data_IF_770250919929
#
_entry.id   IF_770250919929
#
_cell.length_a   1.000
_cell.length_b   1.000
_cell.length_c   1.000
_cell.angle_alpha   90.00
_cell.angle_beta   90.00
_cell.angle_gamma   90.00
#
_symmetry.space_group_name_H-M   'P 1'
#
loop_
_entity.id
_entity.type
_entity.pdbx_description
1 polymer ?
#
# COMPACT_ATOMS: atom_id res chain seq x y z
N UNK A 1 -24.66 -22.96 -4.06
CA UNK A 1 -23.23 -23.47 -3.56
C UNK A 1 -22.82 -21.60 -2.64
N UNK A 2 -23.06 -21.42 -1.70
CA UNK A 2 -22.52 -20.24 -1.45
C UNK A 2 -21.31 -20.61 -1.47
N UNK A 3 -19.95 -20.29 -2.01
CA UNK A 3 -18.64 -20.09 -1.35
C UNK A 3 -18.18 -19.27 -1.02
N UNK A 4 -18.15 -18.60 0.66
CA UNK A 4 -17.83 -17.70 1.20
C UNK A 4 -15.85 -17.63 1.36
N UNK A 5 -15.69 -16.70 0.49
CA UNK A 5 -14.40 -16.18 -0.22
C UNK A 5 -13.89 -15.21 0.64
N UNK A 6 -13.63 -15.40 2.37
CA UNK A 6 -13.08 -14.46 3.17
C UNK A 6 -11.75 -14.58 2.95
N UNK A 7 -11.36 -13.64 1.70
CA UNK A 7 -10.22 -13.44 1.36
C UNK A 7 -9.63 -12.28 1.93
N UNK A 8 -9.67 -12.00 3.16
CA UNK A 8 -9.65 -10.50 3.76
C UNK A 8 -8.22 -10.10 3.20
N UNK A 9 -8.21 -9.16 2.01
CA UNK A 9 -6.93 -8.69 2.14
C UNK A 9 -6.39 -7.82 2.79
N UNK A 10 -4.99 -8.84 2.91
CA UNK A 10 -4.06 -8.56 4.25
C UNK A 10 -3.45 -6.83 3.87
N UNK A 11 -4.67 -5.80 4.55
CA UNK A 11 -4.13 -4.49 4.23
C UNK A 11 -3.54 -3.66 5.24
N UNK A 12 -1.95 -4.59 5.46
CA UNK A 12 -0.84 -4.38 6.50
C UNK A 12 0.41 -3.98 5.70
N UNK A 13 0.53 -3.51 4.02
CA UNK A 13 1.28 -2.79 3.43
C UNK A 13 1.26 -1.63 3.16
N UNK A 14 1.86 -0.51 3.75
CA UNK A 14 1.90 0.86 3.57
C UNK A 14 1.93 1.14 2.43
N UNK A 15 1.31 2.19 1.56
CA UNK A 15 1.59 2.74 0.47
C UNK A 15 2.85 3.42 0.59
N UNK A 16 4.02 3.01 0.83
CA UNK A 16 5.44 3.86 1.05
C UNK A 16 6.09 3.02 2.33
N UNK A 17 7.51 3.03 2.16
CA UNK A 17 8.61 2.94 2.84
C UNK A 17 8.49 3.83 4.04
N UNK A 18 8.06 4.45 4.54
CA UNK A 18 8.13 5.46 5.68
C UNK A 18 7.41 4.64 6.83
N UNK A 19 8.77 4.59 7.72
CA UNK A 19 9.09 4.05 8.67
C UNK A 19 8.40 5.35 9.39
N UNK A 20 7.26 5.20 10.79
CA UNK A 20 7.24 6.20 11.65
C UNK A 20 7.36 5.42 13.43
N UNK A 21 8.17 6.06 14.12
CA UNK A 21 7.89 5.85 15.32
C UNK A 21 6.79 5.56 15.74
N UNK A 22 6.16 4.33 15.95
CA UNK A 22 4.94 4.05 16.81
C UNK A 22 5.50 3.84 18.00
N UNK A 23 4.74 3.67 19.25
CA UNK A 23 4.60 4.16 20.48
C UNK A 23 4.76 2.33 20.53
N UNK A 24 5.55 1.34 21.84
CA UNK A 24 4.65 -0.20 21.50
C UNK A 24 3.26 -0.63 21.99
N UNK A 25 2.45 0.67 22.69
CA UNK A 25 1.55 0.35 23.59
C UNK A 25 0.25 1.32 22.42
N UNK A 26 1.31 1.87 21.25
CA UNK A 26 0.12 2.25 20.37
C UNK A 26 -0.72 1.49 19.63
N UNK A 27 -1.98 1.12 19.13
CA UNK A 27 -1.60 0.28 17.77
C UNK A 27 -2.03 0.84 16.32
N UNK A 28 -1.19 0.44 15.83
CA UNK A 28 -1.00 1.04 14.88
C UNK A 28 -2.70 1.42 13.88
N UNK A 29 -2.79 2.77 13.01
CA UNK A 29 -4.00 3.15 12.62
C UNK A 29 -4.06 2.10 11.50
N UNK A 30 -5.11 1.60 11.22
CA UNK A 30 -5.28 0.59 9.88
C UNK A 30 -5.37 1.53 8.73
N UNK A 31 -4.14 1.00 7.66
CA UNK A 31 -4.41 1.52 6.26
C UNK A 31 -5.97 2.12 5.58
N UNK A 32 -6.16 2.90 5.24
CA UNK A 32 -7.29 2.96 4.51
C UNK A 32 -7.09 2.26 3.15
N UNK A 33 -7.70 1.00 2.97
CA UNK A 33 -7.79 0.54 1.40
C UNK A 33 -9.14 0.24 1.07
N UNK A 34 -9.03 -0.10 -0.07
CA UNK A 34 -10.47 -0.12 -0.95
C UNK A 34 -10.24 -1.47 -1.06
N UNK A 35 -11.43 -2.13 -0.69
CA UNK A 35 -12.37 -3.51 -0.67
C UNK A 35 -12.59 -3.71 -1.74
N UNK A 36 -12.89 -2.82 -2.97
CA UNK A 36 -13.12 -2.81 -3.96
C UNK A 36 -13.14 -4.55 -4.81
N UNK A 37 -14.09 -5.80 -5.45
CA UNK A 37 -13.42 -6.84 -6.10
C UNK A 37 -12.42 -6.82 -6.86
N UNK A 38 -12.54 -5.56 -7.34
CA UNK A 38 -11.12 -5.50 -9.00
C UNK A 38 -9.74 -5.38 -7.82
N UNK A 39 -9.80 -4.90 -6.78
CA UNK A 39 -8.64 -4.23 -5.95
C UNK A 39 -8.12 -5.78 -5.22
N UNK A 40 -9.25 -6.11 -4.55
CA UNK A 40 -8.58 -7.44 -3.80
C UNK A 40 -8.18 -8.27 -4.87
N UNK A 41 -8.55 -8.88 -6.20
CA UNK A 41 -8.64 -9.47 -6.89
C UNK A 41 -6.96 -8.94 -7.73
N UNK A 42 -6.81 -7.94 -7.23
CA UNK A 42 -5.21 -7.26 -7.97
C UNK A 42 -4.20 -7.20 -7.09
N UNK A 43 -4.56 -7.58 -5.84
CA UNK A 43 -3.39 -7.70 -4.57
C UNK A 43 -2.98 -9.06 -5.05
N UNK A 44 -3.80 -10.25 -5.08
CA UNK A 44 -3.88 -11.51 -5.28
C UNK A 44 -2.65 -11.74 -6.63
N UNK A 45 -2.63 -11.28 -7.71
CA UNK A 45 -2.23 -11.03 -8.72
C UNK A 45 -0.82 -10.27 -9.21
N UNK A 46 -0.93 -9.18 -8.12
CA UNK A 46 -0.11 -8.12 -8.86
C UNK A 46 1.72 -8.96 -9.03
N UNK A 47 2.16 -10.02 -7.81
CA UNK A 47 3.23 -10.18 -8.04
C UNK A 47 3.11 -11.01 -9.59
N UNK A 48 2.10 -12.08 -9.58
CA UNK A 48 2.26 -12.72 -11.19
C UNK A 48 2.40 -12.11 -12.65
N UNK A 49 1.94 -10.84 -12.58
CA UNK A 49 1.95 -9.80 -13.63
C UNK A 49 3.23 -9.79 -14.43
N UNK A 50 4.42 -9.04 -13.29
CA UNK A 50 5.92 -9.24 -13.84
C UNK A 50 6.52 -10.76 -14.28
N UNK A 51 5.87 -12.01 -13.69
CA UNK A 51 6.55 -12.91 -14.42
C UNK A 51 6.10 -13.44 -15.38
N UNK A 52 4.47 -13.08 -15.85
CA UNK A 52 4.08 -13.71 -17.17
C UNK A 52 4.67 -12.29 -18.01
N UNK A 53 4.77 -11.05 -18.06
CA UNK A 53 5.47 -10.61 -18.71
C UNK A 53 6.80 -10.93 -19.22
N UNK A 54 7.67 -11.07 -18.31
CA UNK A 54 8.84 -11.83 -18.78
C UNK A 54 9.04 -12.80 -19.45
N UNK A 55 8.26 -13.82 -18.98
CA UNK A 55 7.87 -14.73 -19.92
C UNK A 55 7.48 -14.94 -20.93
N UNK A 56 6.85 -14.15 -21.11
CA UNK A 56 6.16 -14.14 -22.49
C UNK A 56 7.05 -13.60 -23.61
N UNK A 57 8.37 -13.36 -23.17
CA UNK A 57 10.01 -12.97 -24.16
C UNK A 57 9.68 -14.30 -24.66
N UNK A 58 9.81 -15.53 -24.11
CA UNK A 58 9.99 -16.79 -24.14
C UNK A 58 9.30 -17.53 -25.07
N UNK A 59 8.12 -17.65 -24.59
CA UNK A 59 6.41 -18.03 -25.00
C UNK A 59 5.67 -17.15 -24.97
N UNK A 60 5.25 -16.58 -26.57
CA UNK A 60 4.15 -15.32 -26.02
C UNK A 60 2.73 -15.75 -25.53
N UNK A 61 2.37 -17.04 -25.49
CA UNK A 61 1.13 -17.48 -24.89
C UNK A 61 1.03 -16.48 -23.66
N UNK A 62 2.10 -16.23 -22.76
CA UNK A 62 2.29 -15.93 -21.70
C UNK A 62 1.82 -14.45 -21.35
N UNK A 63 2.07 -13.55 -22.50
CA UNK A 63 1.14 -12.30 -22.81
C UNK A 63 0.08 -12.22 -22.89
N UNK A 64 -0.99 -13.36 -23.72
CA UNK A 64 -1.94 -13.66 -23.85
C UNK A 64 -2.57 -13.45 -22.29
N UNK A 65 -2.17 -15.17 -21.78
CA UNK A 65 -2.51 -14.84 -20.21
C UNK A 65 -2.23 -13.55 -19.39
N UNK A 66 -1.58 -13.10 -19.94
CA UNK A 66 -1.58 -11.40 -18.71
C UNK A 66 -2.35 -10.78 -19.48
N UNK A 67 -2.94 -10.43 -20.41
CA UNK A 67 -4.08 -9.93 -21.17
C UNK A 67 -5.40 -10.50 -20.79
N UNK A 68 -5.49 -11.79 -20.53
CA UNK A 68 -6.48 -12.47 -20.01
C UNK A 68 -7.13 -12.24 -18.27
N UNK A 69 -5.69 -11.99 -17.33
CA UNK A 69 -5.60 -11.93 -16.00
C UNK A 69 -6.04 -10.01 -15.98
N UNK A 70 -5.55 -9.36 -16.49
CA UNK A 70 -6.15 -7.98 -17.11
C UNK A 70 -7.68 -7.96 -16.92
N UNK A 71 -8.01 -8.70 -18.25
CA UNK A 71 -9.45 -8.67 -18.27
C UNK A 71 -10.35 -8.72 -16.73
N UNK A 72 -9.80 -9.97 -17.04
CA UNK A 72 -10.56 -10.85 -15.65
C UNK A 72 -10.78 -9.71 -14.22
N UNK A 73 -9.73 -9.24 -14.23
CA UNK A 73 -9.23 -8.20 -12.83
C UNK A 73 -9.98 -6.87 -13.13
N UNK A 74 -9.91 -6.28 -13.96
CA UNK A 74 -10.51 -5.55 -14.52
C UNK A 74 -11.54 -4.34 -15.29
N UNK A 75 -12.32 -5.62 -15.77
CA UNK A 75 -13.44 -5.48 -16.77
C UNK A 75 -14.84 -6.30 -16.49
N UNK A 76 -14.68 -7.36 -15.94
CA UNK A 76 -15.18 -8.61 -15.10
C UNK A 76 -16.04 -7.83 -13.69
N UNK A 77 -14.85 -7.49 -12.94
CA UNK A 77 -15.63 -7.33 -11.25
C UNK A 77 -16.31 -5.63 -11.60
N UNK A 78 -17.31 -5.29 -10.85
CA UNK A 78 -17.37 -3.55 -10.19
C UNK A 78 -16.38 -3.13 -10.05
N UNK A 79 -15.90 -1.61 -10.06
CA UNK A 79 -14.79 -1.25 -9.76
C UNK A 79 -15.56 0.38 -9.11
N UNK A 80 -16.81 0.04 -8.44
CA UNK A 80 -16.95 1.38 -7.36
C UNK A 80 -16.38 1.15 -6.11
N UNK A 81 -15.42 2.28 -6.12
CA UNK A 81 -14.24 2.51 -4.38
C UNK A 81 -15.23 2.01 -3.04
N UNK A 82 -15.05 0.80 -2.76
CA UNK A 82 -15.69 0.89 -1.64
C UNK A 82 -14.33 0.98 -0.27
N UNK A 83 -14.73 2.03 0.80
CA UNK A 83 -14.01 2.31 1.78
C UNK A 83 -14.15 1.33 2.68
N UNK A 84 -13.42 0.66 3.63
CA UNK A 84 -13.18 -0.62 4.59
C UNK A 84 -13.88 0.39 5.80
N UNK A 85 -14.86 -0.86 6.23
CA UNK A 85 -15.82 -0.65 7.07
C UNK A 85 -15.63 1.34 8.31
N UNK A 86 -16.03 1.80 7.85
CA UNK A 86 -16.51 3.35 8.23
C UNK A 86 -16.16 3.26 9.84
N UNK A 87 -16.80 2.38 10.64
CA UNK A 87 -17.01 2.20 11.71
C UNK A 87 -15.75 1.68 12.58
N UNK A 88 -14.67 1.54 11.97
CA UNK A 88 -13.72 1.74 12.42
C UNK A 88 -12.77 2.40 12.71
N UNK A 89 -12.97 3.82 12.19
CA UNK A 89 -12.25 5.02 12.03
C UNK A 89 -13.92 5.96 12.54
N UNK A 90 -13.56 5.49 13.70
CA UNK A 90 -13.86 6.44 15.11
C UNK A 90 -13.02 7.89 14.42
N UNK A 91 -13.69 9.39 14.56
CA UNK A 91 -12.79 10.06 14.30
C UNK A 91 -11.77 10.29 15.35
N UNK A 92 -10.75 10.55 14.81
CA UNK A 92 -9.09 10.56 16.19
C UNK A 92 -9.54 11.90 17.53
N UNK A 93 -9.06 11.08 18.60
CA UNK A 93 -9.30 11.55 19.96
C UNK A 93 -8.52 13.13 18.94
N UNK A 94 -8.48 14.15 19.94
CA UNK A 94 -7.58 15.45 19.88
C UNK A 94 -6.21 14.61 20.18
N UNK A 95 -5.99 13.78 21.06
CA UNK A 95 -4.63 13.80 21.53
C UNK A 95 -4.25 12.76 19.87
N UNK A 96 -4.84 11.90 19.13
CA UNK A 96 -4.59 11.27 18.75
C UNK A 96 -4.16 12.21 17.71
N UNK A 97 -5.30 12.91 16.35
CA UNK A 97 -4.82 14.52 15.90
C UNK A 97 -3.30 14.38 16.07
N UNK A 98 -3.40 14.94 16.94
CA UNK A 98 -1.93 15.73 17.59
C UNK A 98 -0.64 14.82 17.65
N UNK A 99 -0.88 13.60 17.80
CA UNK A 99 0.09 12.84 18.12
C UNK A 99 0.56 12.27 16.51
N UNK A 100 -0.32 12.23 15.41
CA UNK A 100 -0.49 12.08 14.10
C UNK A 100 0.14 13.14 13.82
N UNK A 101 -0.06 14.38 13.62
CA UNK A 101 0.73 15.28 13.27
C UNK A 101 1.91 15.64 13.50
N UNK A 102 2.62 15.11 14.74
CA UNK A 102 3.80 15.08 15.32
C UNK A 102 4.66 14.34 14.67
N UNK A 103 3.69 13.15 14.43
CA UNK A 103 4.61 12.28 13.46
C UNK A 103 4.82 12.36 12.38
N UNK A 104 3.95 12.90 11.46
CA UNK A 104 3.94 13.79 9.82
C UNK A 104 5.37 14.33 9.84
N UNK A 105 5.52 15.40 10.86
CA UNK A 105 6.99 16.29 10.60
C UNK A 105 7.99 16.03 11.38
N UNK A 106 7.88 14.55 11.80
CA UNK A 106 9.36 14.10 12.46
C UNK A 106 9.25 12.52 11.73
N UNK A 107 9.89 12.65 10.19
CA UNK A 107 9.99 11.56 9.43
C UNK A 107 11.32 10.90 9.77
N UNK A 108 11.73 10.05 10.37
CA UNK A 108 13.08 9.44 10.48
C UNK A 108 13.53 9.21 9.89
N UNK A 109 15.00 9.53 9.77
CA UNK A 109 15.81 8.75 8.63
C UNK A 109 15.90 7.11 8.62
N UNK A 110 15.78 6.89 7.36
CA UNK A 110 16.45 5.69 8.17
C UNK A 110 17.58 4.96 8.48
N UNK A 111 18.72 5.12 8.47
CA UNK A 111 19.86 5.17 9.29
C UNK A 111 19.93 5.54 10.45
N UNK A 112 18.81 6.50 11.08
CA UNK A 112 18.27 6.32 12.64
C UNK A 112 17.72 5.19 13.01
N UNK A 113 16.80 4.81 12.37
CA UNK A 113 16.00 3.28 13.00
C UNK A 113 16.79 2.45 12.45
N UNK A 114 17.59 2.09 11.60
CA UNK A 114 18.66 0.76 11.91
C UNK A 114 19.60 0.95 13.02
N UNK A 115 20.09 2.28 13.27
CA UNK A 115 20.43 2.83 14.68
C UNK A 115 19.76 1.92 16.11
N UNK A 116 18.46 2.45 16.12
CA UNK A 116 17.93 1.78 16.93
C UNK A 116 17.39 0.57 17.08
N UNK A 117 17.42 -0.15 16.19
CA UNK A 117 17.28 -1.59 15.85
C UNK A 117 18.64 -2.11 16.58
N UNK A 118 19.78 -1.53 15.79
CA UNK A 118 21.35 -2.14 16.69
C UNK A 118 21.37 -2.27 18.01
N UNK A 119 21.48 -0.95 18.59
CA UNK A 119 21.27 -0.96 19.60
C UNK A 119 20.44 -1.30 20.90
N UNK A 120 19.08 -1.74 20.36
CA UNK A 120 18.06 -2.61 21.30
C UNK A 120 18.40 -4.01 20.81
N UNK A 121 18.90 -4.63 19.47
CA UNK A 121 19.54 -5.63 19.50
C UNK A 121 20.50 -6.55 20.60
N UNK A 122 21.88 -5.17 20.85
CA UNK A 122 22.50 -5.38 22.04
C UNK A 122 21.95 -5.37 22.76
N UNK A 123 21.08 -5.07 23.82
CA UNK A 123 20.70 -4.82 24.65
C UNK A 123 19.64 -6.12 25.39
N UNK A 124 19.79 -6.86 24.83
CA UNK A 124 19.29 -8.38 25.12
C UNK A 124 20.65 -8.92 26.05
N UNK A 125 21.16 -8.62 26.36
CA UNK A 125 22.73 -8.57 26.67
C UNK A 125 23.26 -7.33 27.74
N UNK A 126 22.52 -7.71 28.84
CA UNK A 126 23.60 -6.77 30.26
C UNK A 126 22.80 -5.37 30.39
N UNK A 127 22.32 -5.51 31.58
CA UNK A 127 22.52 -4.06 32.87
C UNK A 127 21.46 -3.73 32.68
N UNK A 128 20.81 -2.92 34.17
CA UNK A 128 20.26 -2.68 35.13
C UNK A 128 20.77 -1.21 34.88
N UNK A 129 20.51 -0.54 34.49
CA UNK A 129 19.69 1.28 33.82
C UNK A 129 19.37 1.87 35.36
N UNK A 130 20.46 2.70 36.14
CA UNK A 130 20.12 3.08 37.22
C UNK A 130 19.56 4.41 36.62
N UNK A 131 18.73 4.96 37.05
CA UNK A 131 18.35 5.98 36.37
C UNK A 131 18.76 7.82 37.42
N UNK A 132 19.74 7.95 37.15
CA UNK A 132 20.40 9.77 37.26
C UNK A 132 19.36 10.53 37.03
N UNK A 133 18.71 11.17 38.15
CA UNK A 133 18.26 12.05 37.99
C UNK A 133 19.09 13.09 37.29
N UNK A 134 18.39 14.00 36.09
CA UNK A 134 18.54 15.15 35.32
C UNK A 134 17.71 16.19 35.17
N UNK A 135 17.60 17.17 35.73
CA UNK A 135 16.29 18.56 35.21
C UNK A 135 17.25 18.64 34.10
N UNK A 136 16.38 18.24 33.15
CA UNK A 136 15.94 18.96 32.23
C UNK A 136 14.57 19.20 31.83
N UNK A 137 14.31 20.81 32.03
CA UNK A 137 12.80 21.52 32.13
C UNK A 137 12.40 21.16 30.61
N UNK A 138 11.36 19.99 30.58
CA UNK A 138 10.52 19.95 29.59
C UNK A 138 9.47 21.10 29.79
N UNK A 139 9.76 22.34 28.80
CA UNK A 139 8.38 23.32 29.30
C UNK A 139 7.27 22.81 28.44
N UNK A 140 6.55 22.27 29.50
CA UNK A 140 5.02 21.58 28.72
C UNK A 140 4.68 22.47 28.24
N UNK A 141 4.29 22.76 27.09
CA UNK A 141 2.82 23.64 26.53
C UNK A 141 1.37 23.00 27.11
N UNK A 142 1.13 24.06 27.74
CA UNK A 142 -0.16 23.81 28.28
C UNK A 142 -1.27 24.31 27.19
N UNK A 143 -1.76 23.33 26.91
CA UNK A 143 -2.96 23.56 25.79
C UNK A 143 -4.11 23.60 26.75
N UNK A 144 -4.83 24.03 27.45
CA UNK A 144 -6.03 24.44 28.13
C UNK A 144 -7.21 24.22 27.23
N UNK A 145 -7.60 23.29 27.31
CA UNK A 145 -9.25 22.02 27.86
C UNK A 145 -10.09 23.57 26.60
N UNK A 146 -10.94 22.59 25.88
CA UNK A 146 -12.42 22.65 25.89
C UNK A 146 -12.54 22.50 24.34
N UNK A 147 -13.64 21.35 24.58
CA UNK A 147 -14.53 20.97 22.76
C UNK A 147 -14.10 19.34 22.38
N UNK A 148 -15.20 18.51 22.26
CA UNK A 148 -15.05 17.71 21.52
C UNK A 148 -14.54 18.04 20.13
N UNK A 149 -14.10 16.54 19.35
CA UNK A 149 -13.51 17.02 17.59
C UNK A 149 -14.48 17.85 17.28
N UNK A 150 -14.49 19.18 16.77
CA UNK A 150 -15.23 20.00 15.70
C UNK A 150 -15.54 19.25 14.62
N UNK A 151 -16.73 19.24 14.20
CA UNK A 151 -17.49 18.81 13.07
C UNK A 151 -16.27 18.84 11.64
N UNK A 152 -16.04 19.86 11.89
CA UNK A 152 -14.77 20.11 10.70
C UNK A 152 -13.48 19.18 10.84
N UNK A 153 -12.84 18.76 11.87
CA UNK A 153 -12.13 17.55 12.39
C UNK A 153 -12.78 16.37 11.53
N UNK A 154 -13.95 16.07 12.16
CA UNK A 154 -14.31 14.88 11.70
C UNK A 154 -14.42 14.61 9.63
N UNK A 155 -14.77 16.09 9.41
CA UNK A 155 -14.96 15.76 7.56
C UNK A 155 -13.45 15.97 7.19
N UNK A 156 -13.06 16.39 7.62
CA UNK A 156 -11.08 16.70 7.45
C UNK A 156 -10.65 14.83 7.17
N UNK A 157 -11.03 14.19 8.49
CA UNK A 157 -10.49 12.76 8.85
C UNK A 157 -11.07 12.09 7.68
N UNK A 158 -12.38 12.08 7.11
CA UNK A 158 -13.18 11.19 6.57
C UNK A 158 -12.68 11.37 4.96
N UNK A 159 -12.24 12.59 4.91
CA UNK A 159 -11.52 13.23 3.17
C UNK A 159 -10.46 12.82 3.23
N UNK A 160 -10.29 12.90 4.26
CA UNK A 160 -8.42 12.08 4.44
C UNK A 160 -8.20 10.41 3.89
N UNK A 161 -9.02 10.04 4.56
CA UNK A 161 -9.17 8.09 4.35
C UNK A 161 -9.79 8.15 2.80
N UNK A 162 -10.96 8.96 2.64
CA UNK A 162 -11.10 8.78 0.86
C UNK A 162 -10.16 8.81 0.14
N UNK A 163 -9.70 9.76 0.25
CA UNK A 163 -8.26 10.44 -0.99
C UNK A 163 -7.21 8.93 -0.50
N UNK A 164 -6.95 8.95 0.44
CA UNK A 164 -6.13 7.76 0.75
C UNK A 164 -6.63 6.21 -0.07
N UNK A 165 -8.06 5.98 0.12
CA UNK A 165 -8.74 4.83 -0.86
C UNK A 165 -8.40 5.35 -2.03
N UNK A 166 -8.50 6.13 -2.47
CA UNK A 166 -8.63 6.49 -3.89
C UNK A 166 -7.55 6.43 -4.97
N UNK A 167 -6.03 7.15 -3.60
CA UNK A 167 -4.72 6.83 -4.05
C UNK A 167 -4.12 5.53 -4.40
N UNK A 168 -4.90 4.46 -3.17
CA UNK A 168 -4.30 3.02 -3.75
C UNK A 168 -4.88 2.32 -4.33
N UNK A 169 -6.27 2.87 -4.88
CA UNK A 169 -7.26 2.38 -6.09
C UNK A 169 -6.23 2.74 -7.71
N UNK A 170 -5.70 3.91 -7.92
CA UNK A 170 -5.60 4.20 -8.70
C UNK A 170 -4.14 3.78 -8.55
N UNK A 171 -3.45 3.86 -7.84
CA UNK A 171 -2.05 3.06 -7.99
C UNK A 171 -2.18 1.90 -8.47
N UNK A 172 -2.95 0.75 -8.09
CA UNK A 172 -3.31 -0.37 -8.51
C UNK A 172 -3.73 -0.79 -10.10
N UNK A 173 -4.54 0.42 -10.80
CA UNK A 173 -5.32 0.15 -11.62
C UNK A 173 -3.91 0.44 -12.48
N UNK A 174 -3.11 1.25 -12.28
CA UNK A 174 -1.89 1.86 -13.47
C UNK A 174 -0.63 1.09 -13.07
N UNK A 175 -0.58 0.19 -12.40
CA UNK A 175 0.33 -1.11 -11.76
C UNK A 175 0.23 -2.07 -13.17
N UNK A 176 -1.32 -2.69 -13.28
CA UNK A 176 -1.87 -3.35 -14.03
C UNK A 176 -2.10 -2.77 -15.74
N UNK A 177 -2.25 -1.20 -15.50
CA UNK A 177 -1.76 -0.75 -17.32
C UNK A 177 -0.94 -0.54 -17.85
N UNK A 178 0.30 -0.95 -16.35
CA UNK A 178 1.71 -0.59 -17.43
C UNK A 178 2.35 -1.62 -17.88
N UNK A 179 2.04 -3.00 -16.75
CA UNK A 179 2.44 -4.34 -17.20
C UNK A 179 1.54 -4.92 -18.50
N UNK A 180 0.00 -4.28 -18.25
CA UNK A 180 -0.38 -5.12 -19.91
C UNK A 180 -0.17 -4.48 -21.07
N UNK A 181 0.50 -3.18 -20.99
CA UNK A 181 0.70 -2.26 -22.21
C UNK A 181 1.91 -2.81 -22.76
N UNK A 182 2.70 -3.14 -22.02
CA UNK A 182 4.43 -4.02 -22.16
C UNK A 182 3.71 -5.29 -22.85
N UNK A 183 3.21 -5.81 -22.58
CA UNK A 183 2.17 -7.55 -22.93
C UNK A 183 1.76 -7.48 -24.19
N UNK A 184 1.08 -5.88 -24.67
CA UNK A 184 0.47 -5.30 -25.58
C UNK A 184 1.62 -5.30 -26.95
N UNK A 185 2.21 -4.48 -26.46
CA UNK A 185 3.89 -3.69 -27.29
C UNK A 185 4.28 -5.18 -27.68
N UNK A 186 5.17 -6.29 -26.64
CA UNK A 186 5.51 -7.77 -27.13
C UNK A 186 4.22 -8.62 -27.92
N UNK A 187 3.18 -8.38 -27.51
CA UNK A 187 2.41 -9.40 -28.96
C UNK A 187 2.24 -8.48 -30.16
N UNK A 188 2.34 -7.46 -30.51
CA UNK A 188 2.04 -6.09 -31.59
C UNK A 188 3.81 -6.71 -32.30
N UNK A 189 4.64 -6.39 -31.72
CA UNK A 189 6.01 -6.62 -32.21
C UNK A 189 6.24 -7.92 -32.97
N UNK A 190 5.87 -9.54 -31.89
CA UNK A 190 5.64 -10.71 -32.64
C UNK A 190 4.88 -10.66 -33.54
N UNK A 191 3.47 -10.18 -33.98
CA UNK A 191 2.43 -10.36 -34.86
C UNK A 191 3.06 -9.82 -35.93
N UNK A 192 4.07 -8.84 -36.06
CA UNK A 192 4.98 -8.57 -37.09
C UNK A 192 6.30 -8.99 -37.43
N UNK A 193 7.03 -9.55 -36.74
CA UNK A 193 8.06 -10.34 -36.74
C UNK A 193 7.87 -11.64 -36.98
N UNK A 194 6.66 -12.53 -36.92
CA UNK A 194 6.51 -13.81 -37.47
C UNK A 194 6.77 -14.00 -38.61
N UNK A 195 5.78 -13.15 -39.45
CA UNK A 195 5.09 -13.53 -40.74
C UNK A 195 6.68 -13.21 -41.79
N UNK A 196 7.12 -11.82 -41.13
CA UNK A 196 8.55 -11.27 -41.55
C UNK A 196 9.23 -12.25 -41.72
N UNK A 197 9.80 -12.97 -40.57
CA UNK A 197 10.52 -14.54 -40.58
C UNK A 197 10.07 -15.44 -42.06
N UNK A 198 8.87 -15.84 -41.33
CA UNK A 198 7.77 -17.01 -42.41
C UNK A 198 8.57 -16.48 -43.79
N UNK A 199 8.28 -15.26 -44.70
CA UNK A 199 8.46 -15.10 -45.27
C UNK A 199 9.82 -14.57 -46.25
N UNK A 200 10.80 -14.49 -45.35
CA UNK A 200 12.02 -14.50 -45.48
C UNK A 200 12.24 -16.51 -45.56
N UNK A 201 12.31 -17.13 -44.93
CA UNK A 201 12.26 -18.69 -44.69
C UNK A 201 12.02 -19.32 -46.17
N UNK A 202 10.68 -18.64 -46.39
CA UNK A 202 10.41 -19.28 -47.62
C UNK A 202 11.00 -19.00 -48.92
N UNK A 203 11.57 -17.70 -48.65
CA UNK A 203 12.71 -17.22 -50.27
C UNK A 203 13.90 -18.20 -50.19
N UNK A 204 14.38 -18.64 -48.84
CA UNK A 204 15.30 -19.32 -48.97
C UNK A 204 15.62 -20.64 -49.48
#
# INVERSE_FOLDING_TARGET
MSSSLDGTADCSTPIGDTKYLVAPFEEEVPVACCECMSCNLSHRYKYVLPWFCIGGFVLPLFWFANLFVYISVQWVPNHEPRCCHLEQYEPPTRYEATADFRRRYFEVDSKTVEYIEQVNGAQDTASEIDYGDSEGSVECINFTQEGGPSISDKTLHLTQVAAETLKEHDYMRTLYKRWTGLAVLGTTLYAIAIPLIAKVSMHR
#
